data_IF_788219530498
#
_entry.id   IF_788219530498
#
_cell.length_a   1.000
_cell.length_b   1.000
_cell.length_c   1.000
_cell.angle_alpha   90.00
_cell.angle_beta   90.00
_cell.angle_gamma   90.00
#
_symmetry.space_group_name_H-M   'P 1'
#
loop_
_entity.id
_entity.type
_entity.pdbx_description
1 polymer ?
#
# COMPACT_ATOMS: atom_id res chain seq x y z
N UNK A 1 6.10 12.25 2.68
CA UNK A 1 4.60 13.42 3.47
C UNK A 1 4.86 13.58 4.87
N UNK A 2 4.93 14.52 5.58
CA UNK A 2 5.08 14.83 7.26
C UNK A 2 3.75 13.76 7.94
N UNK A 3 4.16 13.36 8.84
CA UNK A 3 3.09 12.42 8.99
C UNK A 3 2.18 13.93 10.33
N UNK A 4 2.81 15.00 10.44
CA UNK A 4 1.66 15.88 11.19
C UNK A 4 0.47 16.89 10.08
N UNK A 5 1.42 17.18 8.98
CA UNK A 5 0.73 18.10 8.60
C UNK A 5 0.05 17.27 7.26
N UNK A 6 0.23 16.05 7.19
CA UNK A 6 -0.22 15.37 6.23
C UNK A 6 -0.03 16.00 4.86
N UNK A 7 1.72 17.32 4.60
CA UNK A 7 1.93 17.58 3.20
C UNK A 7 3.05 16.75 2.98
N UNK A 8 3.06 17.41 1.47
CA UNK A 8 4.68 17.00 1.21
C UNK A 8 5.96 17.86 0.91
N UNK A 9 7.23 17.18 1.70
CA UNK A 9 8.21 18.40 2.32
C UNK A 9 8.37 19.00 0.68
N UNK A 10 8.66 20.03 1.06
CA UNK A 10 9.31 20.73 -0.44
C UNK A 10 10.59 20.60 -0.60
N UNK A 11 11.44 20.11 0.06
CA UNK A 11 12.42 19.29 0.01
C UNK A 11 12.91 18.23 -1.11
N UNK A 12 11.51 17.58 -0.52
CA UNK A 12 11.39 16.23 -1.71
C UNK A 12 11.09 16.66 -3.16
N UNK A 13 10.59 18.03 -3.22
CA UNK A 13 10.21 17.73 -4.81
C UNK A 13 10.83 18.67 -5.10
N UNK A 14 11.76 19.40 -4.46
CA UNK A 14 12.99 20.16 -5.02
C UNK A 14 14.28 18.98 -5.45
N UNK A 15 14.21 17.83 -4.58
CA UNK A 15 15.15 17.06 -5.21
C UNK A 15 14.57 16.35 -6.23
N UNK A 16 13.33 16.13 -6.48
CA UNK A 16 12.74 15.66 -7.54
C UNK A 16 12.55 14.08 -7.29
N UNK A 17 12.43 13.95 -5.81
CA UNK A 17 11.67 12.32 -5.30
C UNK A 17 10.95 11.86 -5.11
N UNK A 18 9.55 13.21 -4.58
CA UNK A 18 8.47 13.43 -5.25
C UNK A 18 8.11 14.19 -6.36
N UNK A 19 7.44 13.74 -6.97
CA UNK A 19 7.29 14.03 -8.64
C UNK A 19 5.53 13.96 -8.72
N UNK A 20 5.16 15.90 -8.95
CA UNK A 20 3.41 15.33 -9.33
C UNK A 20 3.51 15.34 -10.72
N UNK A 21 2.60 14.19 -11.06
CA UNK A 21 2.05 14.10 -12.59
C UNK A 21 0.51 14.40 -12.67
N UNK A 22 0.33 15.78 -13.47
CA UNK A 22 -0.72 16.62 -13.29
C UNK A 22 -0.88 17.80 -13.56
N UNK A 23 -1.57 19.03 -13.06
CA UNK A 23 -1.62 20.22 -13.19
C UNK A 23 -1.93 20.35 -11.52
N UNK A 24 -1.94 21.34 -11.08
CA UNK A 24 -2.01 21.39 -9.08
C UNK A 24 -3.09 21.86 -8.91
N UNK A 25 -4.13 22.02 -9.98
CA UNK A 25 -5.95 22.54 -10.02
C UNK A 25 -6.42 21.24 -10.32
N UNK A 26 -5.70 19.73 -11.06
CA UNK A 26 -7.38 18.36 -11.26
C UNK A 26 -7.09 18.05 -9.38
N UNK A 27 -8.35 17.39 -9.89
CA UNK A 27 -9.08 16.48 -8.62
C UNK A 27 -8.23 15.23 -8.54
N UNK A 28 -6.97 15.21 -9.41
CA UNK A 28 -6.64 13.67 -9.82
C UNK A 28 -5.14 14.22 -9.82
N UNK A 29 -4.93 14.59 -8.75
CA UNK A 29 -2.98 14.83 -8.31
C UNK A 29 -2.32 13.46 -7.77
N UNK A 30 -2.14 12.89 -8.97
CA UNK A 30 -1.15 11.32 -8.72
C UNK A 30 0.22 12.02 -8.53
N UNK A 31 0.71 11.45 -7.13
CA UNK A 31 2.34 11.57 -7.13
C UNK A 31 3.00 10.42 -6.69
N UNK A 32 4.13 10.52 -7.31
CA UNK A 32 5.26 9.27 -7.64
C UNK A 32 6.33 9.43 -7.04
N UNK A 33 6.73 8.30 -6.07
CA UNK A 33 7.84 8.38 -5.58
C UNK A 33 9.14 8.41 -6.63
N UNK A 34 10.05 8.81 -6.89
CA UNK A 34 11.25 8.03 -7.74
C UNK A 34 12.57 8.15 -6.41
N UNK A 35 12.84 7.06 -7.05
CA UNK A 35 13.97 6.13 -6.19
C UNK A 35 15.09 5.82 -7.35
N UNK A 36 16.47 5.87 -7.04
CA UNK A 36 17.05 5.42 -7.68
C UNK A 36 17.34 3.57 -7.93
N UNK A 37 17.42 2.91 -8.77
CA UNK A 37 17.65 1.65 -8.87
C UNK A 37 18.77 0.87 -7.22
N UNK A 38 17.82 0.57 -6.17
CA UNK A 38 18.64 -0.17 -4.94
C UNK A 38 17.18 -0.86 -3.97
N UNK A 39 18.04 -1.39 -3.23
CA UNK A 39 17.47 -1.17 -2.09
C UNK A 39 16.95 -0.91 -1.00
N UNK A 40 15.45 -0.55 -0.87
CA UNK A 40 14.96 0.28 0.31
C UNK A 40 13.43 -0.33 0.70
N UNK A 41 13.80 0.41 1.99
CA UNK A 41 12.79 0.09 2.94
C UNK A 41 11.61 1.20 2.55
N UNK A 42 10.06 1.04 2.09
CA UNK A 42 8.83 1.66 2.27
C UNK A 42 8.15 1.60 2.88
N UNK A 43 7.64 2.76 4.20
CA UNK A 43 6.72 2.64 4.78
C UNK A 43 5.67 3.24 4.13
N UNK A 44 4.44 2.99 3.79
CA UNK A 44 3.37 3.27 3.04
C UNK A 44 2.23 3.02 4.26
N UNK A 45 1.55 4.58 4.18
CA UNK A 45 0.21 5.01 4.79
C UNK A 45 -0.85 4.62 4.00
N UNK A 46 -1.71 3.64 3.78
CA UNK A 46 -2.73 3.66 3.62
C UNK A 46 -4.19 4.78 4.54
N UNK A 47 -4.76 5.22 4.04
CA UNK A 47 -5.86 5.92 4.59
C UNK A 47 -7.74 6.09 4.36
N UNK A 48 -7.80 4.39 4.51
CA UNK A 48 -9.00 4.28 3.88
C UNK A 48 -10.25 4.41 4.75
N UNK A 49 -10.46 5.16 5.77
CA UNK A 49 -11.86 5.47 6.20
C UNK A 49 -11.19 7.04 6.81
N UNK A 50 -10.41 7.19 7.04
CA UNK A 50 -9.86 9.06 7.65
C UNK A 50 -8.49 8.99 7.81
N UNK A 51 -7.98 10.36 7.91
CA UNK A 51 -6.79 10.76 8.18
C UNK A 51 -5.78 10.43 9.17
N UNK A 52 -6.74 10.67 10.27
CA UNK A 52 -6.39 10.32 11.53
C UNK A 52 -5.94 8.73 11.57
N UNK A 53 -6.30 7.76 11.16
CA UNK A 53 -6.75 6.00 10.83
C UNK A 53 -5.81 5.80 9.67
N UNK A 54 -4.35 5.85 9.49
CA UNK A 54 -3.39 5.14 8.88
C UNK A 54 -3.48 3.65 8.96
N UNK A 55 -3.32 2.73 8.39
CA UNK A 55 -2.82 1.25 7.85
C UNK A 55 -1.51 1.49 7.55
N UNK A 56 -0.49 1.52 8.35
CA UNK A 56 1.06 1.48 8.02
C UNK A 56 1.36 -0.27 7.10
N UNK A 57 2.06 0.07 6.15
CA UNK A 57 2.55 -1.88 5.61
C UNK A 57 4.37 -0.49 5.03
N UNK A 58 5.28 -2.17 6.02
CA UNK A 58 6.61 -1.94 5.88
C UNK A 58 6.61 -2.90 4.79
N UNK A 59 7.48 -2.55 3.54
CA UNK A 59 8.03 -3.86 2.48
C UNK A 59 9.56 -3.24 1.97
N UNK A 60 10.25 -4.11 2.41
CA UNK A 60 11.65 -3.93 1.58
C UNK A 60 11.51 -4.86 0.69
N UNK A 61 12.23 -3.89 -0.83
CA UNK A 61 11.91 -4.27 -1.91
C UNK A 61 13.73 -3.64 -3.08
N UNK A 62 13.73 -4.77 -3.85
CA UNK A 62 14.99 -4.32 -4.70
C UNK A 62 14.34 -3.69 -5.59
N UNK A 63 13.91 -1.96 -6.01
CA UNK A 63 13.60 -1.94 -7.02
C UNK A 63 14.80 -1.45 -8.61
N UNK A 64 13.74 -1.69 -9.31
CA UNK A 64 14.67 -1.61 -9.70
C UNK A 64 14.91 -0.10 -11.37
N UNK A 65 15.48 0.02 -12.12
CA UNK A 65 15.18 1.25 -13.21
C UNK A 65 14.37 1.16 -14.40
N UNK A 66 13.75 2.49 -14.71
CA UNK A 66 12.77 2.46 -15.68
C UNK A 66 11.49 1.32 -15.58
N UNK A 67 11.01 1.12 -14.12
CA UNK A 67 9.96 0.41 -13.75
C UNK A 67 9.05 0.90 -12.64
N UNK A 68 7.76 0.59 -13.17
CA UNK A 68 6.50 1.52 -12.43
C UNK A 68 6.05 0.55 -11.23
N UNK A 69 6.16 0.83 -9.92
CA UNK A 69 5.10 0.02 -9.05
C UNK A 69 4.61 0.66 -8.56
N UNK A 70 3.13 -0.24 -8.25
CA UNK A 70 1.70 0.38 -7.62
C UNK A 70 1.80 -0.49 -6.84
N UNK A 71 1.98 0.29 -5.06
CA UNK A 71 0.81 -0.83 -3.79
C UNK A 71 -0.68 -0.36 -3.72
N UNK A 72 -1.59 -1.56 -3.79
CA UNK A 72 -2.55 -1.64 -4.25
C UNK A 72 -3.26 -2.40 -2.80
N UNK A 73 -3.69 -1.50 -1.80
CA UNK A 73 -4.46 -1.61 -0.68
C UNK A 73 -5.98 -2.26 -0.89
N UNK A 74 -6.38 -3.77 -0.63
CA UNK A 74 -8.05 -4.21 -0.94
C UNK A 74 -8.32 -5.27 0.60
N UNK A 75 -9.28 -5.43 0.43
CA UNK A 75 -10.11 -6.73 1.22
C UNK A 75 -10.47 -7.93 0.34
N UNK A 76 -9.47 -8.66 0.73
CA UNK A 76 -10.33 -10.31 -0.25
C UNK A 76 -10.95 -11.11 0.09
N UNK A 77 -12.03 -10.90 -0.95
CA UNK A 77 -13.18 -11.01 -0.84
C UNK A 77 -13.59 -12.51 -1.41
N UNK A 78 -12.32 -13.25 -1.85
CA UNK A 78 -12.34 -14.29 -2.29
C UNK A 78 -12.75 -15.19 -2.15
N UNK A 79 -12.55 -15.33 0.13
CA UNK A 79 -12.83 -16.12 0.85
C UNK A 79 -14.38 -16.70 1.34
N UNK A 80 -15.69 -15.88 0.70
CA UNK A 80 -16.63 -15.79 1.18
C UNK A 80 -17.93 -16.92 -0.04
N UNK A 81 -17.11 -16.87 -1.16
CA UNK A 81 -17.81 -18.27 -1.89
C UNK A 81 -17.62 -19.63 -1.50
N UNK A 82 -18.50 -20.38 -0.59
CA UNK A 82 -18.72 -21.42 0.47
C UNK A 82 -17.92 -21.78 1.36
N UNK A 83 -18.31 -21.43 2.12
CA UNK A 83 -17.62 -22.22 3.58
C UNK A 83 -18.81 -22.51 4.53
N UNK A 84 -18.23 -23.18 5.81
CA UNK A 84 -18.88 -22.94 6.77
C UNK A 84 -19.38 -21.11 7.49
N UNK A 85 -20.68 -21.13 8.54
CA UNK A 85 -21.40 -19.68 9.02
C UNK A 85 -19.92 -19.26 9.51
N UNK A 86 -19.26 -19.90 10.20
CA UNK A 86 -18.24 -19.39 10.89
C UNK A 86 -16.93 -18.63 10.09
N UNK A 87 -16.97 -18.88 9.23
CA UNK A 87 -16.08 -18.61 7.68
C UNK A 87 -16.42 -17.49 7.40
N UNK A 88 -17.94 -17.30 7.04
CA UNK A 88 -18.37 -16.07 5.96
C UNK A 88 -18.39 -15.21 7.10
N UNK A 89 -18.66 -15.16 8.30
CA UNK A 89 -18.41 -14.50 9.02
C UNK A 89 -17.18 -13.33 9.74
N UNK A 90 -16.52 -14.02 9.38
CA UNK A 90 -15.03 -13.26 9.69
C UNK A 90 -14.62 -12.32 8.87
N UNK A 91 -14.76 -11.14 9.26
CA UNK A 91 -13.82 -10.06 8.03
C UNK A 91 -12.54 -10.53 7.16
N UNK A 92 -12.73 -9.34 5.77
CA UNK A 92 -12.25 -10.00 5.01
C UNK A 92 -10.87 -9.73 5.49
N UNK A 93 -9.66 -10.35 5.04
CA UNK A 93 -8.26 -10.37 5.12
C UNK A 93 -8.24 -8.77 4.71
N UNK A 94 -7.55 -8.13 5.25
CA UNK A 94 -6.30 -7.02 4.27
C UNK A 94 -5.62 -7.41 3.58
N UNK A 95 -5.49 -6.84 2.55
CA UNK A 95 -3.96 -7.42 1.66
C UNK A 95 -3.65 -5.87 0.77
N UNK A 96 -2.86 -6.52 0.40
CA UNK A 96 -1.28 -5.05 -0.36
C UNK A 96 -0.90 -5.59 -1.11
N UNK A 97 -1.61 -5.84 -2.78
CA UNK A 97 -0.78 -5.77 -4.13
C UNK A 97 0.41 -5.25 -4.06
N UNK A 98 1.70 -5.56 -4.17
CA UNK A 98 2.78 -5.02 -5.27
C UNK A 98 2.33 -5.20 -6.20
N UNK A 99 2.43 -4.51 -7.76
CA UNK A 99 2.19 -4.88 -9.02
C UNK A 99 3.37 -3.90 -9.81
N UNK A 100 4.09 -4.64 -11.04
CA UNK A 100 5.31 -3.60 -11.51
C UNK A 100 4.24 -3.92 -13.13
N UNK A 101 3.75 -2.84 -13.42
CA UNK A 101 3.03 -2.43 -14.51
C UNK A 101 1.68 -2.81 -14.24
N UNK A 102 1.32 -4.14 -14.96
CA UNK A 102 0.06 -4.53 -15.01
C UNK A 102 -0.22 -6.06 -14.15
N UNK A 103 1.13 -6.44 -13.60
CA UNK A 103 1.37 -7.60 -13.04
C UNK A 103 1.74 -7.57 -11.48
N UNK A 104 0.95 -8.31 -10.53
CA UNK A 104 1.00 -8.47 -9.27
C UNK A 104 2.39 -9.47 -9.28
N UNK A 105 3.43 -9.04 -8.34
CA UNK A 105 4.81 -9.69 -8.17
C UNK A 105 5.18 -9.83 -6.91
N UNK A 106 4.18 -9.35 -5.85
CA UNK A 106 4.49 -9.56 -4.38
C UNK A 106 3.12 -9.35 -3.56
N UNK A 107 2.45 -10.31 -3.05
CA UNK A 107 1.12 -9.59 -2.68
C UNK A 107 1.04 -9.89 -0.90
N UNK A 108 0.98 -9.22 -0.03
CA UNK A 108 1.06 -9.39 1.66
C UNK A 108 -0.73 -9.06 1.72
N UNK A 109 -0.97 -10.28 2.93
CA UNK A 109 -2.20 -10.31 3.37
C UNK A 109 -2.43 -10.35 5.15
N UNK A 110 -2.73 -9.43 5.75
CA UNK A 110 -3.29 -9.43 7.69
C UNK A 110 -4.20 -10.27 7.60
N UNK A 111 -4.64 -11.64 8.28
CA UNK A 111 -5.61 -12.04 8.64
C UNK A 111 -6.06 -11.58 9.52
N UNK A 112 -7.57 -11.86 9.72
CA UNK A 112 -8.52 -11.19 10.65
C UNK A 112 -7.89 -12.27 11.91
N UNK A 113 -7.21 -11.95 13.45
CA UNK A 113 -7.38 -12.69 14.61
C UNK A 113 -8.19 -12.12 15.40
N UNK A 114 -9.15 -13.21 15.66
CA UNK A 114 -9.67 -12.76 16.85
C UNK A 114 -9.06 -12.47 18.40
N UNK A 115 -8.20 -13.30 18.70
CA UNK A 115 -7.31 -12.95 19.84
C UNK A 115 -6.27 -11.72 19.84
N UNK A 116 -6.21 -11.30 18.92
CA UNK A 116 -5.46 -9.90 18.95
C UNK A 116 -6.36 -8.71 18.04
N UNK A 117 -6.65 -9.04 17.58
CA UNK A 117 -7.89 -7.86 17.08
C UNK A 117 -7.43 -7.81 15.24
N UNK A 118 -6.11 -7.53 14.69
CA UNK A 118 -5.32 -7.94 13.91
C UNK A 118 -4.13 -8.39 13.79
N UNK A 119 -3.50 -9.38 13.19
CA UNK A 119 -2.47 -9.86 12.77
C UNK A 119 -1.35 -9.14 12.40
N UNK A 120 -0.30 -9.41 12.13
CA UNK A 120 0.90 -8.95 10.84
C UNK A 120 0.27 -8.97 9.53
N UNK A 121 1.03 -8.67 8.54
CA UNK A 121 0.98 -8.45 6.97
C UNK A 121 1.91 -9.95 6.79
N UNK A 122 1.41 -10.57 6.22
CA UNK A 122 2.11 -11.90 5.66
C UNK A 122 2.27 -11.87 4.31
N UNK A 123 3.43 -12.20 3.57
CA UNK A 123 3.65 -12.37 2.22
C UNK A 123 2.95 -13.79 1.90
N UNK A 124 2.27 -13.53 1.00
CA UNK A 124 1.44 -14.79 -0.04
C UNK A 124 2.67 -15.25 -1.31
N UNK A 125 1.94 -16.43 -1.90
CA UNK A 125 2.35 -16.76 -3.27
C UNK A 125 1.36 -15.63 -3.89
N UNK A 126 1.93 -15.61 -5.04
CA UNK A 126 1.56 -14.90 -6.62
C UNK A 126 1.59 -15.56 -7.44
#
# INVERSE_FOLDING_TARGET
>A
MDANSHRVSSESLEQGIVRLQGSVFSSHNVMYLSVPADQYELVIRFYPISPDRAETFHVIHQFKSNQHYTFKMYRDRSKHTGGSLLNVSAPEPLCVAMEEGQRTIRRFCRPFNAVTGLGEFVEQKV
#
